data_IF_516204495699
#
_entry.id   IF_516204495699
#
_cell.length_a   1.000
_cell.length_b   1.000
_cell.length_c   1.000
_cell.angle_alpha   90.00
_cell.angle_beta   90.00
_cell.angle_gamma   90.00
#
_symmetry.space_group_name_H-M   'P 1'
#
loop_
_entity.id
_entity.type
_entity.pdbx_description
1 polymer ?
#
# COMPACT_ATOMS: atom_id res chain seq x y z
N UNK A 1 20.89 15.81 -2.96
CA UNK A 1 21.98 14.76 -2.84
C UNK A 1 21.72 13.42 -4.37
N UNK A 2 20.81 12.96 -3.95
CA UNK A 2 20.20 12.01 -4.87
C UNK A 2 19.97 11.80 -6.42
N UNK A 3 19.36 13.12 -6.89
CA UNK A 3 19.35 13.45 -7.96
C UNK A 3 20.80 13.51 -8.68
N UNK A 4 21.91 14.15 -8.13
CA UNK A 4 23.05 14.01 -8.60
C UNK A 4 23.68 12.75 -8.60
N UNK A 5 23.19 11.72 -7.76
CA UNK A 5 23.51 10.38 -7.67
C UNK A 5 23.19 9.37 -8.91
N UNK A 6 22.14 9.76 -9.22
CA UNK A 6 21.08 9.39 -10.63
C UNK A 6 21.93 9.47 -11.91
N UNK A 7 22.23 10.99 -11.93
CA UNK A 7 22.96 11.01 -13.03
C UNK A 7 24.43 10.82 -13.31
N UNK A 8 24.84 10.55 -12.13
CA UNK A 8 26.53 10.09 -12.17
C UNK A 8 26.21 7.84 -12.54
N UNK A 9 24.73 7.62 -12.14
CA UNK A 9 25.14 6.18 -12.41
C UNK A 9 24.45 6.39 -14.03
N UNK A 10 23.86 6.95 -14.52
CA UNK A 10 23.25 6.91 -15.75
C UNK A 10 24.22 7.19 -16.48
N UNK A 11 25.60 8.06 -16.58
CA UNK A 11 26.27 8.22 -17.38
C UNK A 11 27.35 7.28 -17.09
N UNK A 12 27.54 6.42 -16.00
CA UNK A 12 28.62 5.34 -16.10
C UNK A 12 27.57 3.96 -16.60
N UNK A 13 26.71 4.22 -16.33
CA UNK A 13 26.10 2.27 -17.35
C UNK A 13 25.96 2.80 -19.11
N UNK A 14 26.00 4.07 -19.46
CA UNK A 14 25.92 4.65 -20.58
C UNK A 14 27.19 4.10 -21.51
N UNK A 15 28.49 4.95 -20.66
CA UNK A 15 29.97 4.24 -21.08
C UNK A 15 30.57 2.84 -20.86
N UNK A 16 29.42 1.99 -20.02
CA UNK A 16 29.56 0.48 -19.47
C UNK A 16 29.46 -0.42 -21.15
N UNK A 17 27.76 0.37 -21.47
CA UNK A 17 26.89 -0.70 -22.64
C UNK A 17 27.95 0.01 -23.78
N UNK A 18 28.53 0.85 -23.98
CA UNK A 18 29.52 1.70 -25.12
C UNK A 18 30.49 0.16 -25.22
N UNK A 19 30.90 0.18 -24.01
CA UNK A 19 32.53 -0.59 -23.89
C UNK A 19 31.90 -2.35 -24.28
N UNK A 20 30.93 -2.49 -23.81
CA UNK A 20 30.44 -3.93 -23.88
C UNK A 20 29.95 -4.61 -24.86
N UNK A 21 29.33 -3.74 -26.12
CA UNK A 21 29.56 -3.67 -27.58
C UNK A 21 30.27 -3.42 -28.46
N UNK A 22 31.60 -3.43 -28.02
CA UNK A 22 32.64 -3.22 -28.79
C UNK A 22 33.69 -4.39 -28.62
N UNK A 23 33.41 -5.39 -27.42
CA UNK A 23 34.34 -6.23 -27.18
C UNK A 23 33.74 -7.78 -27.42
N UNK A 24 32.53 -7.88 -27.42
CA UNK A 24 31.84 -9.24 -27.22
C UNK A 24 31.14 -9.55 -28.64
N UNK A 25 31.12 -10.60 -29.39
CA UNK A 25 30.25 -11.07 -30.38
C UNK A 25 29.18 -11.90 -30.19
N UNK A 26 28.18 -11.67 -30.56
CA UNK A 26 26.78 -12.05 -30.72
C UNK A 26 25.93 -13.01 -29.94
N UNK A 27 26.88 -14.00 -29.63
CA UNK A 27 26.40 -15.16 -28.51
C UNK A 27 26.65 -15.17 -27.34
N UNK A 28 27.33 -13.82 -26.87
CA UNK A 28 27.78 -13.80 -25.22
C UNK A 28 27.20 -12.27 -24.93
N UNK A 29 26.52 -11.65 -25.56
CA UNK A 29 25.80 -10.63 -25.99
C UNK A 29 24.22 -10.91 -24.90
N UNK A 30 23.94 -11.78 -25.36
CA UNK A 30 22.47 -12.30 -24.57
C UNK A 30 22.30 -12.96 -23.39
N UNK A 31 23.60 -13.14 -22.79
CA UNK A 31 23.53 -13.84 -21.36
C UNK A 31 24.06 -12.89 -20.29
N UNK A 32 24.85 -11.78 -20.59
CA UNK A 32 25.17 -10.18 -20.03
C UNK A 32 23.66 -9.63 -19.82
N UNK A 33 22.52 -9.55 -20.86
CA UNK A 33 21.15 -9.07 -20.61
C UNK A 33 20.50 -9.74 -20.00
N UNK A 34 20.37 -10.93 -20.12
CA UNK A 34 19.68 -11.48 -18.93
C UNK A 34 19.89 -11.49 -17.36
N UNK A 35 21.21 -11.32 -17.35
CA UNK A 35 21.85 -10.89 -15.95
C UNK A 35 21.61 -9.53 -15.71
N UNK A 36 22.08 -8.51 -16.33
CA UNK A 36 21.14 -6.88 -15.89
C UNK A 36 19.90 -7.36 -15.59
N UNK A 37 19.25 -7.60 -16.26
CA UNK A 37 17.56 -7.85 -16.08
C UNK A 37 17.41 -8.30 -14.51
N UNK A 38 17.88 -9.55 -13.97
CA UNK A 38 17.85 -9.79 -12.74
C UNK A 38 17.89 -8.82 -12.00
N UNK A 39 18.80 -8.01 -11.99
CA UNK A 39 19.71 -6.82 -10.74
C UNK A 39 18.95 -5.88 -10.63
N UNK A 40 17.89 -5.46 -11.54
CA UNK A 40 16.67 -4.38 -11.68
C UNK A 40 15.45 -4.84 -11.00
N UNK A 41 14.99 -6.25 -11.21
CA UNK A 41 14.24 -6.05 -10.00
C UNK A 41 14.08 -6.32 -8.75
N UNK A 42 15.15 -6.46 -8.00
CA UNK A 42 15.10 -6.45 -6.63
C UNK A 42 15.19 -5.25 -5.58
N UNK A 43 14.78 -4.31 -6.53
CA UNK A 43 14.53 -2.69 -5.73
C UNK A 43 13.04 -2.33 -5.38
N UNK A 44 11.87 -3.12 -5.34
CA UNK A 44 10.87 -2.92 -4.88
C UNK A 44 10.93 -2.86 -3.38
N UNK A 45 10.83 -1.62 -2.61
CA UNK A 45 10.41 -1.74 -1.20
C UNK A 45 9.47 -2.83 -1.07
N UNK A 46 9.31 -3.53 -1.19
CA UNK A 46 7.94 -4.51 -0.44
C UNK A 46 7.44 -4.05 1.30
N UNK A 47 6.38 -2.48 0.76
CA UNK A 47 5.49 -2.17 2.47
C UNK A 47 4.96 -3.35 2.40
N UNK A 48 5.31 -4.28 3.40
CA UNK A 48 4.94 -5.12 4.03
C UNK A 48 3.12 -4.49 4.57
N UNK A 49 2.25 -4.65 3.55
CA UNK A 49 1.07 -4.45 4.15
C UNK A 49 0.61 -5.62 5.08
N UNK A 50 0.15 -5.88 5.90
CA UNK A 50 -0.12 -6.49 7.10
C UNK A 50 -1.79 -6.59 6.24
N UNK A 51 -1.93 -7.89 5.81
CA UNK A 51 -3.00 -8.50 5.31
C UNK A 51 -3.81 -9.52 6.16
N UNK A 52 -5.12 -9.67 6.99
CA UNK A 52 -5.39 -10.51 7.75
C UNK A 52 -6.16 -10.90 6.94
N UNK A 53 -6.75 -12.43 6.52
CA UNK A 53 -7.80 -13.03 5.89
C UNK A 53 -8.30 -13.51 7.03
N UNK A 54 -9.48 -13.08 6.99
CA UNK A 54 -10.57 -13.69 7.95
C UNK A 54 -11.79 -14.07 7.09
N UNK A 55 -12.22 -15.23 7.48
CA UNK A 55 -13.09 -16.42 7.49
C UNK A 55 -14.49 -16.52 8.19
N UNK A 56 -15.73 -15.92 7.69
CA UNK A 56 -16.84 -15.70 8.80
C UNK A 56 -17.85 -16.52 7.85
N UNK A 57 -19.13 -16.87 9.04
CA UNK A 57 -20.35 -17.32 8.27
C UNK A 57 -21.12 -16.36 8.23
N UNK A 58 -22.43 -16.93 7.63
CA UNK A 58 -23.35 -15.58 7.68
C UNK A 58 -23.81 -15.81 8.57
N UNK A 59 -24.32 -14.55 9.12
CA UNK A 59 -25.12 -14.03 10.58
C UNK A 59 -23.46 -13.77 11.49
N UNK A 60 -23.14 -14.15 11.33
CA UNK A 60 -21.66 -13.67 12.36
C UNK A 60 -21.45 -12.17 11.80
N UNK A 61 -20.41 -11.74 13.28
CA UNK A 61 -19.84 -10.16 13.21
C UNK A 61 -18.27 -10.03 12.77
N UNK A 62 -17.78 -9.29 12.56
CA UNK A 62 -16.27 -9.47 12.30
C UNK A 62 -16.16 -7.94 13.08
N UNK A 63 -14.64 -7.67 13.12
CA UNK A 63 -14.39 -6.21 13.75
C UNK A 63 -12.89 -6.60 13.35
N UNK A 64 -12.25 -5.21 12.12
CA UNK A 64 -11.39 -5.41 11.80
C UNK A 64 -10.40 -3.66 12.84
N UNK A 65 -9.65 -3.87 13.24
CA UNK A 65 -9.06 -2.66 13.98
C UNK A 65 -7.68 -2.70 12.90
N UNK A 66 -7.64 -0.84 12.80
CA UNK A 66 -6.05 -0.64 12.12
C UNK A 66 -5.45 0.06 13.19
N UNK A 67 -4.00 -0.63 13.16
CA UNK A 67 -2.88 -0.13 13.83
C UNK A 67 -2.57 0.94 13.62
N UNK A 68 -2.66 1.74 14.48
CA UNK A 68 -1.88 3.51 13.79
C UNK A 68 -0.78 3.26 14.91
N UNK A 69 0.45 3.50 13.73
CA UNK A 69 1.69 3.71 14.12
C UNK A 69 2.15 5.12 14.09
N UNK A 70 1.10 6.18 13.00
CA UNK A 70 1.34 7.18 12.92
C UNK A 70 1.31 8.16 14.75
N UNK A 71 2.55 8.85 14.47
CA UNK A 71 2.47 9.39 16.08
C UNK A 71 1.40 10.80 16.22
N UNK A 72 1.30 11.05 14.97
CA UNK A 72 -0.18 12.16 14.94
C UNK A 72 -0.92 11.94 13.72
N UNK A 73 -2.01 11.11 13.89
CA UNK A 73 -2.83 11.22 12.96
C UNK A 73 -4.07 11.91 12.66
N UNK A 74 -3.74 12.65 10.98
CA UNK A 74 -4.85 13.99 10.45
C UNK A 74 -6.14 13.22 9.90
N UNK A 75 -5.56 12.45 9.76
CA UNK A 75 -6.68 11.10 8.79
C UNK A 75 -6.65 9.84 8.77
N UNK A 76 -8.29 9.61 8.91
CA UNK A 76 -8.16 7.89 9.32
C UNK A 76 -9.09 8.17 8.02
N UNK A 77 -9.17 6.95 7.16
CA UNK A 77 -9.82 6.06 6.20
C UNK A 77 -10.41 4.73 6.17
N UNK A 78 -11.39 4.55 6.16
CA UNK A 78 -11.79 3.04 5.55
C UNK A 78 -12.45 2.78 4.42
N UNK A 79 -11.83 2.39 3.43
CA UNK A 79 -12.69 1.45 2.14
C UNK A 79 -12.67 0.37 2.06
N UNK A 80 -13.74 -0.14 1.15
CA UNK A 80 -14.05 -1.37 0.60
C UNK A 80 -14.96 -1.15 -0.61
N UNK A 81 -14.17 -1.55 -1.85
CA UNK A 81 -14.72 -1.40 -3.40
C UNK A 81 -14.81 0.69 -2.95
N UNK A 82 -16.47 1.02 -3.74
CA UNK A 82 -16.71 2.31 -3.71
C UNK A 82 -16.70 2.96 -1.90
N UNK A 83 -17.29 2.26 -1.25
CA UNK A 83 -18.14 2.81 0.36
C UNK A 83 -15.92 3.25 0.84
N UNK A 84 -16.51 4.31 1.50
CA UNK A 84 -15.39 5.26 2.06
C UNK A 84 -16.02 5.63 3.19
N UNK A 85 -15.47 5.30 4.66
CA UNK A 85 -15.08 6.52 5.60
C UNK A 85 -14.23 7.32 5.65
N UNK A 86 -14.63 8.48 6.01
CA UNK A 86 -13.28 9.19 6.41
C UNK A 86 -13.47 9.93 7.57
N UNK A 87 -12.31 10.35 8.65
CA UNK A 87 -12.73 10.89 9.61
C UNK A 87 -11.59 11.80 9.54
N UNK A 88 -11.64 13.16 9.90
CA UNK A 88 -10.57 13.99 10.33
C UNK A 88 -10.45 14.35 11.72
N UNK A 89 -9.42 14.03 12.15
CA UNK A 89 -9.13 14.28 13.32
C UNK A 89 -8.97 16.01 13.99
N UNK A 90 -8.48 17.02 12.47
CA UNK A 90 -8.55 18.40 12.85
C UNK A 90 -9.66 19.36 13.63
N UNK A 91 -10.75 18.09 12.30
CA UNK A 91 -11.83 18.94 12.63
C UNK A 91 -12.97 18.67 13.44
N UNK A 92 -12.37 17.07 13.57
CA UNK A 92 -13.20 16.41 14.63
C UNK A 92 -14.55 16.18 13.49
N UNK A 93 -14.59 15.55 12.25
CA UNK A 93 -15.94 15.30 11.28
C UNK A 93 -15.92 14.15 10.83
N UNK A 94 -16.59 13.31 10.68
CA UNK A 94 -16.54 12.40 9.86
C UNK A 94 -17.67 12.53 8.45
N UNK A 95 -17.60 11.54 7.59
CA UNK A 95 -17.84 11.56 6.08
C UNK A 95 -17.87 10.06 6.11
N UNK A 96 -19.41 9.41 6.23
CA UNK A 96 -19.58 7.83 5.29
C UNK A 96 -20.80 7.51 4.36
N UNK A 97 -20.23 7.21 3.38
CA UNK A 97 -21.47 6.29 2.20
C UNK A 97 -21.94 4.84 2.97
N UNK A 98 -21.09 4.01 3.57
CA UNK A 98 -21.64 3.34 4.31
C UNK A 98 -23.31 3.21 4.24
N UNK A 99 -24.07 2.70 3.69
CA UNK A 99 -25.65 2.88 3.80
C UNK A 99 -25.92 1.76 4.64
N UNK A 100 -25.56 0.93 5.42
CA UNK A 100 -25.72 -0.35 5.95
C UNK A 100 -25.64 -0.14 7.35
N UNK A 101 -26.63 -0.35 8.48
CA UNK A 101 -26.84 -0.10 9.23
C UNK A 101 -26.03 -0.96 10.31
N UNK A 102 -25.59 -2.32 9.40
CA UNK A 102 -24.81 -3.20 10.17
C UNK A 102 -23.73 -2.93 10.05
N UNK A 103 -22.60 -1.90 9.70
CA UNK A 103 -21.95 -1.54 9.63
C UNK A 103 -21.40 -0.22 10.48
N UNK A 104 -20.65 -0.65 11.61
CA UNK A 104 -20.38 0.63 12.67
C UNK A 104 -19.11 0.99 12.78
N UNK A 105 -18.74 2.22 13.02
CA UNK A 105 -17.39 2.53 13.90
C UNK A 105 -17.46 3.14 15.09
N UNK A 106 -15.96 2.57 15.49
CA UNK A 106 -16.07 3.64 16.85
C UNK A 106 -16.27 4.90 16.88
N UNK A 107 -16.77 5.50 17.49
CA UNK A 107 -17.07 6.97 17.49
C UNK A 107 -15.83 7.73 18.49
N UNK A 108 -14.92 7.49 19.25
CA UNK A 108 -13.72 8.13 19.79
C UNK A 108 -13.00 8.37 19.11
N UNK A 109 -12.27 7.03 18.28
CA UNK A 109 -11.36 7.14 17.57
C UNK A 109 -11.72 5.83 16.57
N UNK A 110 -11.91 5.85 15.25
CA UNK A 110 -12.50 5.01 14.49
C UNK A 110 -11.90 4.49 13.62
N UNK A 111 -10.35 3.26 14.51
CA UNK A 111 -9.52 2.99 13.89
C UNK A 111 -10.31 1.38 13.96
N UNK A 112 -11.78 1.48 14.26
CA UNK A 112 -12.26 0.09 14.59
C UNK A 112 -13.59 -0.10 13.73
N UNK A 113 -13.46 -1.06 12.56
CA UNK A 113 -14.46 -1.05 11.69
C UNK A 113 -15.60 -2.23 11.84
N UNK A 114 -16.60 -2.35 12.27
CA UNK A 114 -17.61 -3.66 12.82
C UNK A 114 -18.59 -3.56 11.83
N UNK A 115 -18.75 -4.92 11.35
CA UNK A 115 -20.05 -5.29 10.57
C UNK A 115 -20.57 -6.84 10.93
N UNK A 116 -21.58 -6.24 11.42
CA UNK A 116 -22.97 -7.55 12.18
C UNK A 116 -23.55 -7.89 11.06
N UNK A 117 -24.29 -9.23 11.93
CA UNK A 117 -24.75 -10.39 10.37
C UNK A 117 -24.46 -10.18 9.23
N UNK A 118 -23.46 -10.86 9.04
CA UNK A 118 -22.55 -10.82 7.38
C UNK A 118 -23.24 -11.47 6.65
N UNK A 119 -23.17 -10.40 5.56
CA UNK A 119 -24.14 -11.48 4.47
C UNK A 119 -22.81 -11.80 2.90
N UNK A 120 -22.82 -12.28 1.77
CA UNK A 120 -21.95 -12.86 1.08
C UNK A 120 -21.27 -11.81 0.25
N UNK A 121 -22.23 -10.23 0.43
CA UNK A 121 -22.18 -8.87 -0.75
C UNK A 121 -21.02 -8.58 0.55
N UNK A 122 -20.84 -8.86 2.03
CA UNK A 122 -19.84 -8.03 2.57
C UNK A 122 -18.24 -8.47 2.41
N UNK A 123 -18.21 -9.52 1.62
CA UNK A 123 -17.12 -10.19 1.42
C UNK A 123 -16.47 -9.11 0.13
N UNK A 124 -14.70 -9.30 0.77
CA UNK A 124 -13.89 -8.40 0.22
C UNK A 124 -12.89 -7.81 0.79
N UNK A 125 -11.93 -6.92 -0.13
CA UNK A 125 -11.13 -6.15 0.89
C UNK A 125 -11.67 -4.92 1.77
N UNK A 126 -10.87 -4.84 3.02
CA UNK A 126 -11.17 -3.92 3.68
C UNK A 126 -10.15 -3.15 3.65
N UNK A 127 -9.89 -1.73 3.54
CA UNK A 127 -8.53 -1.21 3.47
C UNK A 127 -8.59 -0.02 4.97
N UNK A 128 -7.91 0.05 5.66
CA UNK A 128 -7.59 1.03 6.46
C UNK A 128 -6.39 2.07 5.86
N UNK A 129 -6.60 3.29 5.50
CA UNK A 129 -5.26 4.58 5.56
C UNK A 129 -5.59 5.09 6.53
N UNK A 130 -3.62 5.79 7.20
CA UNK A 130 -4.05 6.88 8.26
C UNK A 130 -3.17 7.60 7.80
N UNK A 131 -3.43 9.23 7.79
CA UNK A 131 -1.77 9.62 7.31
C UNK A 131 -2.00 10.50 8.28
N UNK A 132 -0.93 11.16 9.02
CA UNK A 132 -0.41 12.33 9.98
C UNK A 132 0.65 13.05 9.76
N UNK A 133 1.31 13.91 10.44
CA UNK A 133 2.01 14.82 10.21
C UNK A 133 3.52 14.90 10.40
N UNK A 134 3.86 13.06 10.54
CA UNK A 134 5.24 12.73 10.49
C UNK A 134 5.81 12.70 9.49
N UNK A 135 6.73 13.30 9.50
CA UNK A 135 7.85 13.54 8.32
C UNK A 135 8.34 12.00 8.34
N UNK A 136 8.63 11.94 7.13
CA UNK A 136 9.45 10.85 6.53
C UNK A 136 11.47 10.34 6.60
#
# INVERSE_FOLDING_TARGET
PLQKHSELIVALQSASHCLMATMFGPKQQALIFIQLVNVWSVYAADHETDHRDVQKSRGDSVMFTCNISTMNPTVIHWTKARFIFSYSVSTNRSFSNFSSSRVTLDTNTPTSLSISNIHHDDAGLYTCTVTGNGQQ
#
